data_IF_502393020288
#
_entry.id   IF_502393020288
#
_cell.length_a   1.000
_cell.length_b   1.000
_cell.length_c   1.000
_cell.angle_alpha   90.00
_cell.angle_beta   90.00
_cell.angle_gamma   90.00
#
_symmetry.space_group_name_H-M   'P 1'
#
loop_
_entity.id
_entity.type
_entity.pdbx_description
1 polymer ?
#
# COMPACT_ATOMS: atom_id res chain seq x y z
N UNK A 1 18.75 -44.21 -50.85
CA UNK A 1 17.60 -43.37 -51.50
C UNK A 1 16.93 -42.84 -50.21
N UNK A 2 17.60 -41.81 -49.47
CA UNK A 2 17.06 -40.76 -48.16
C UNK A 2 16.43 -40.15 -48.72
N UNK A 3 15.04 -40.07 -49.21
CA UNK A 3 13.98 -38.14 -49.31
C UNK A 3 14.11 -37.64 -47.91
N UNK A 4 14.56 -36.14 -48.68
CA UNK A 4 14.92 -35.00 -48.40
C UNK A 4 13.24 -34.79 -48.18
N UNK A 5 13.12 -34.43 -47.05
CA UNK A 5 11.86 -33.53 -46.59
C UNK A 5 11.76 -31.74 -46.53
N UNK A 6 11.85 -31.31 -47.90
CA UNK A 6 11.36 -29.73 -48.16
C UNK A 6 10.52 -28.89 -47.47
N UNK A 7 10.63 -28.59 -46.03
CA UNK A 7 9.76 -27.58 -45.46
C UNK A 7 9.38 -26.63 -46.68
N UNK A 8 8.20 -26.15 -46.88
CA UNK A 8 7.88 -25.63 -47.83
C UNK A 8 7.42 -24.11 -46.86
N UNK A 9 8.44 -23.13 -47.20
CA UNK A 9 8.47 -22.13 -46.12
C UNK A 9 7.82 -21.16 -46.62
N UNK A 10 7.74 -21.25 -47.59
CA UNK A 10 7.32 -19.73 -48.16
C UNK A 10 5.78 -18.72 -48.30
N UNK A 11 4.87 -19.38 -47.73
CA UNK A 11 3.15 -19.34 -47.38
C UNK A 11 3.40 -18.83 -45.78
N UNK A 12 4.38 -18.78 -45.08
CA UNK A 12 4.13 -18.04 -43.74
C UNK A 12 4.89 -17.18 -43.68
N UNK A 13 5.57 -16.75 -44.43
CA UNK A 13 5.80 -15.71 -43.97
C UNK A 13 5.53 -14.51 -44.92
N UNK A 14 5.18 -14.78 -46.22
CA UNK A 14 4.15 -13.03 -46.79
C UNK A 14 2.78 -13.35 -45.57
N UNK A 15 2.46 -14.36 -45.32
CA UNK A 15 0.77 -14.26 -44.17
C UNK A 15 1.01 -13.29 -43.09
N UNK A 16 2.37 -13.50 -42.76
CA UNK A 16 3.21 -12.81 -41.65
C UNK A 16 3.32 -11.37 -41.65
N UNK A 17 3.70 -10.96 -42.83
CA UNK A 17 4.06 -9.53 -43.53
C UNK A 17 2.73 -9.02 -43.59
N UNK A 18 1.50 -9.56 -43.94
CA UNK A 18 0.48 -8.89 -43.81
C UNK A 18 -0.18 -9.16 -43.04
N UNK A 19 -0.60 -9.87 -42.07
CA UNK A 19 -0.91 -9.38 -40.71
C UNK A 19 -0.29 -8.84 -40.14
N UNK A 20 1.03 -8.34 -40.33
CA UNK A 20 1.71 -7.43 -39.73
C UNK A 20 1.14 -5.77 -40.20
N UNK A 21 1.37 -5.74 -41.38
CA UNK A 21 0.59 -4.71 -42.23
C UNK A 21 -0.54 -3.84 -41.54
N UNK A 22 -1.83 -5.29 -41.67
CA UNK A 22 -2.68 -5.54 -40.86
C UNK A 22 -2.96 -4.89 -39.33
N UNK A 23 -2.12 -5.06 -38.72
CA UNK A 23 -2.26 -4.95 -37.52
C UNK A 23 -1.51 -3.66 -37.28
N UNK A 24 -0.54 -2.96 -38.24
CA UNK A 24 0.09 -1.36 -37.63
C UNK A 24 -1.15 -1.03 -38.44
N UNK A 25 -1.96 -0.82 -39.57
CA UNK A 25 -3.57 -0.43 -40.17
C UNK A 25 -4.14 -0.15 -38.81
N UNK A 26 -4.60 -1.20 -38.17
CA UNK A 26 -5.38 -1.01 -37.03
C UNK A 26 -4.81 -0.05 -35.72
N UNK A 27 -3.72 -0.31 -35.78
CA UNK A 27 -3.10 0.40 -34.49
C UNK A 27 -2.79 1.91 -34.93
N UNK A 28 -2.56 2.59 -36.39
CA UNK A 28 -2.92 3.67 -36.78
C UNK A 28 -4.11 4.36 -36.42
N UNK A 29 -5.04 3.37 -36.92
CA UNK A 29 -6.33 3.86 -36.87
C UNK A 29 -7.25 3.97 -35.47
N UNK A 30 -6.30 3.36 -34.51
CA UNK A 30 -6.60 3.76 -32.91
C UNK A 30 -5.96 4.85 -32.02
N UNK A 31 -4.73 5.22 -33.08
CA UNK A 31 -3.47 6.32 -32.11
C UNK A 31 -4.45 7.81 -33.17
N UNK A 32 -5.53 7.33 -34.37
CA UNK A 32 -6.29 8.56 -34.50
C UNK A 32 -7.22 8.89 -33.95
N UNK A 33 -8.23 7.45 -33.60
CA UNK A 33 -10.02 7.85 -32.96
C UNK A 33 -9.26 8.20 -31.34
N UNK A 34 -8.68 7.85 -30.87
CA UNK A 34 -8.52 7.76 -29.57
C UNK A 34 -6.92 8.77 -28.98
N UNK A 35 -6.25 8.61 -29.47
CA UNK A 35 -5.31 9.60 -29.30
C UNK A 35 -3.86 8.75 -29.30
N UNK A 36 -2.67 8.77 -29.44
CA UNK A 36 -1.19 8.20 -29.42
C UNK A 36 -1.19 7.65 -28.25
N UNK A 37 -0.55 6.49 -28.30
CA UNK A 37 -0.43 5.62 -27.50
C UNK A 37 -1.56 4.80 -26.66
N UNK A 38 -3.07 4.94 -27.33
CA UNK A 38 -4.09 4.34 -26.69
C UNK A 38 -4.02 2.81 -27.31
N UNK A 39 -3.40 2.35 -27.65
CA UNK A 39 -2.89 0.58 -27.97
C UNK A 39 -1.10 1.16 -28.35
N UNK A 40 -0.60 -0.13 -27.83
CA UNK A 40 1.05 -0.42 -27.88
C UNK A 40 1.31 -1.39 -27.60
N UNK A 41 2.91 -1.73 -28.32
CA UNK A 41 3.12 -3.44 -27.91
C UNK A 41 4.19 -3.24 -26.83
N UNK A 42 3.55 -4.11 -25.80
CA UNK A 42 4.44 -4.05 -24.21
C UNK A 42 5.69 -3.49 -24.55
N UNK A 43 6.58 -4.51 -24.99
CA UNK A 43 7.99 -4.21 -25.29
C UNK A 43 8.75 -3.24 -25.75
N UNK A 44 7.58 -2.43 -26.79
CA UNK A 44 8.17 -0.89 -27.22
C UNK A 44 8.11 0.42 -25.94
N UNK A 45 7.61 -0.24 -24.97
CA UNK A 45 7.44 0.88 -23.76
C UNK A 45 8.57 0.44 -22.94
N UNK A 46 9.77 1.89 -22.62
CA UNK A 46 10.47 1.56 -21.99
C UNK A 46 9.74 1.11 -20.26
N UNK A 47 10.84 0.06 -19.54
CA UNK A 47 10.42 -0.80 -18.63
C UNK A 47 9.57 0.97 -17.09
N UNK A 48 8.53 1.27 -17.28
CA UNK A 48 8.15 2.06 -16.72
C UNK A 48 8.41 1.84 -15.30
N UNK A 49 9.65 2.30 -14.60
CA UNK A 49 9.11 1.98 -13.13
C UNK A 49 7.84 2.81 -12.08
N UNK A 50 7.54 1.58 -11.77
CA UNK A 50 6.21 2.26 -10.79
C UNK A 50 6.65 3.16 -10.23
N UNK A 51 6.06 4.38 -10.50
CA UNK A 51 5.92 5.47 -9.76
C UNK A 51 5.69 5.06 -7.89
N UNK A 52 5.95 5.41 -6.72
CA UNK A 52 5.79 4.75 -5.94
C UNK A 52 6.38 6.17 -4.11
N UNK A 53 5.17 5.73 -3.72
CA UNK A 53 5.73 6.92 -2.37
C UNK A 53 5.60 5.86 -1.14
N UNK A 54 6.89 6.27 -0.57
CA UNK A 54 7.07 5.43 0.78
C UNK A 54 6.19 5.49 1.91
N UNK A 55 5.69 4.06 2.47
CA UNK A 55 5.53 4.46 3.54
C UNK A 55 5.74 4.51 4.99
N UNK A 56 6.83 5.21 4.84
CA UNK A 56 7.59 5.50 6.42
C UNK A 56 8.24 4.28 6.99
N UNK A 57 7.97 2.93 6.27
CA UNK A 57 8.46 1.80 7.00
C UNK A 57 9.28 1.22 5.72
N UNK A 58 10.66 0.86 6.18
CA UNK A 58 12.08 0.66 5.56
C UNK A 58 11.35 -0.91 4.73
N UNK A 59 10.64 -1.72 5.33
CA UNK A 59 10.77 -3.10 5.42
C UNK A 59 9.12 -3.40 4.60
N UNK A 60 8.59 -2.52 5.11
CA UNK A 60 7.13 -2.58 4.32
C UNK A 60 7.51 -1.58 2.99
N UNK A 61 8.10 -0.78 2.66
CA UNK A 61 8.56 -0.28 0.98
C UNK A 61 9.26 -1.20 0.50
N UNK A 62 10.09 -2.54 1.24
CA UNK A 62 10.96 -3.35 0.88
C UNK A 62 10.14 -4.66 -0.09
N UNK A 63 8.92 -5.04 0.72
CA UNK A 63 7.96 -6.25 0.80
C UNK A 63 7.00 -5.84 -0.42
N UNK A 64 7.01 -3.94 -0.75
CA UNK A 64 5.98 -4.13 -1.54
C UNK A 64 6.75 -4.20 -3.43
N UNK A 65 7.77 -4.59 -2.64
CA UNK A 65 8.87 -4.55 -4.44
C UNK A 65 9.29 -2.97 -5.18
N UNK A 66 8.64 -2.33 -5.09
CA UNK A 66 8.49 -1.04 -5.71
C UNK A 66 8.67 0.27 -5.57
N UNK A 67 9.21 -0.41 -4.18
CA UNK A 67 10.06 0.94 -2.78
C UNK A 67 9.12 1.47 -2.30
N UNK A 68 7.87 1.21 -2.13
CA UNK A 68 6.23 1.87 -1.17
C UNK A 68 5.12 1.31 -2.01
N UNK A 69 4.36 2.47 -1.51
CA UNK A 69 2.97 2.31 -2.51
C UNK A 69 2.58 2.82 -3.66
N UNK A 70 2.04 1.94 -4.99
CA UNK A 70 2.36 2.43 -5.82
C UNK A 70 1.17 3.74 -6.35
N UNK A 71 1.99 4.78 -6.97
CA UNK A 71 1.04 5.66 -7.62
C UNK A 71 -0.29 5.50 -8.43
N UNK A 72 -1.32 6.48 -8.78
CA UNK A 72 -1.96 5.93 -9.85
C UNK A 72 -2.91 5.12 -9.27
N UNK A 73 -2.98 4.25 -8.12
CA UNK A 73 -3.66 2.92 -7.60
C UNK A 73 -4.29 3.57 -6.51
N UNK A 74 -5.33 2.34 -6.46
CA UNK A 74 -6.14 2.12 -5.41
C UNK A 74 -5.65 1.05 -4.03
N UNK A 75 -5.59 1.84 -2.94
CA UNK A 75 -4.51 1.18 -2.19
C UNK A 75 -5.68 0.69 -0.95
N UNK A 76 -6.16 -0.66 0.04
CA UNK A 76 -6.61 -0.47 0.65
C UNK A 76 -5.76 -1.12 1.81
N UNK A 77 -6.16 -0.73 3.19
CA UNK A 77 -5.74 -0.98 4.28
C UNK A 77 -6.55 -1.39 5.71
N UNK A 78 -6.52 -2.51 6.08
CA UNK A 78 -7.12 -3.20 6.75
C UNK A 78 -6.73 -4.26 7.56
N UNK A 79 -7.50 -4.14 8.93
CA UNK A 79 -7.80 -4.52 10.22
C UNK A 79 -8.28 -4.41 11.58
N UNK A 80 -8.10 -4.71 12.80
CA UNK A 80 -8.32 -4.31 13.47
C UNK A 80 -8.45 -2.93 14.00
N UNK A 81 -9.60 -3.09 15.27
CA UNK A 81 -9.30 -1.75 15.40
C UNK A 81 -7.85 -1.41 16.56
N UNK A 82 -7.26 -0.13 16.58
CA UNK A 82 -5.90 0.20 17.21
C UNK A 82 -4.92 -0.37 16.47
N UNK A 83 -5.02 -0.96 15.62
CA UNK A 83 -3.96 -1.92 14.69
C UNK A 83 -2.97 -0.96 14.24
N UNK A 84 -3.26 0.17 13.89
CA UNK A 84 -2.26 0.94 13.13
C UNK A 84 -2.46 1.96 11.88
N UNK A 85 -3.81 1.71 11.82
CA UNK A 85 -4.06 1.73 10.13
C UNK A 85 -4.44 3.13 9.79
N UNK A 86 -4.53 3.85 10.55
CA UNK A 86 -4.64 5.48 10.54
C UNK A 86 -3.18 5.90 10.66
N UNK A 87 -2.24 5.59 11.87
CA UNK A 87 -0.94 5.72 11.37
C UNK A 87 0.00 5.53 10.13
N UNK A 88 -0.62 4.38 10.00
CA UNK A 88 0.55 4.38 8.43
C UNK A 88 0.41 5.11 7.52
N UNK A 89 -0.82 5.21 7.09
CA UNK A 89 -1.61 6.34 6.07
C UNK A 89 -1.16 7.88 6.16
N UNK A 90 -1.31 8.14 7.59
CA UNK A 90 -0.36 9.74 8.44
C UNK A 90 0.94 9.77 7.55
N UNK A 91 2.08 8.41 7.95
CA UNK A 91 3.40 8.53 7.33
C UNK A 91 3.43 8.46 5.86
N UNK A 92 2.35 7.84 5.55
CA UNK A 92 2.63 8.11 3.80
C UNK A 92 2.20 9.39 3.43
N UNK A 93 1.17 9.92 3.87
CA UNK A 93 1.37 11.76 3.93
C UNK A 93 2.33 12.38 4.08
N UNK A 94 2.70 12.14 4.98
CA UNK A 94 4.32 12.86 5.77
C UNK A 94 5.24 12.50 5.02
N UNK A 95 5.49 11.29 4.03
CA UNK A 95 6.38 10.86 2.96
C UNK A 95 6.25 11.38 2.03
N UNK A 96 5.06 11.81 1.43
CA UNK A 96 4.76 12.52 0.42
C UNK A 96 4.76 13.94 0.12
N UNK A 97 4.21 14.58 1.25
CA UNK A 97 4.68 15.84 1.56
C UNK A 97 6.04 16.53 1.64
N UNK A 98 6.95 15.53 2.22
CA UNK A 98 8.43 15.99 2.42
C UNK A 98 9.05 15.73 1.23
N UNK A 99 8.14 14.69 -0.01
CA UNK A 99 8.62 14.83 -1.25
C UNK A 99 8.09 16.03 -2.39
N UNK A 100 7.54 17.17 -1.34
CA UNK A 100 6.57 18.28 -2.35
C UNK A 100 5.13 17.72 -3.18
N UNK A 101 4.78 16.80 -2.69
CA UNK A 101 2.97 16.39 -2.89
C UNK A 101 2.30 16.93 -1.96
N UNK A 102 1.18 16.98 -2.63
CA UNK A 102 -0.31 17.48 -1.90
C UNK A 102 -0.72 15.98 -1.37
N UNK A 103 -1.41 16.36 -0.22
CA UNK A 103 -2.14 15.47 0.25
C UNK A 103 -3.50 15.85 0.61
N UNK A 104 -4.70 14.72 0.80
CA UNK A 104 -5.78 15.21 1.24
C UNK A 104 -6.37 14.16 2.34
N UNK A 105 -7.38 14.25 2.77
CA UNK A 105 -8.02 13.35 4.30
C UNK A 105 -9.30 13.85 3.84
N UNK A 106 -9.99 12.63 3.69
CA UNK A 106 -11.48 12.27 4.02
C UNK A 106 -11.72 11.95 5.60
N UNK A 107 -12.30 12.51 6.55
CA UNK A 107 -12.28 12.03 7.73
C UNK A 107 -13.50 11.76 7.63
N UNK A 108 -14.56 10.55 7.53
CA UNK A 108 -15.88 10.27 7.69
C UNK A 108 -15.56 9.31 9.11
N UNK A 109 -14.91 9.62 9.74
CA UNK A 109 -15.34 8.86 11.04
C UNK A 109 -15.01 10.07 12.01
N UNK A 110 -14.46 11.54 11.33
CA UNK A 110 -13.98 13.32 12.38
C UNK A 110 -13.43 12.52 13.32
N UNK A 111 -12.34 11.50 13.30
CA UNK A 111 -11.63 11.31 14.43
C UNK A 111 -9.79 11.44 14.10
N UNK A 112 -9.32 12.06 12.98
CA UNK A 112 -8.16 12.82 12.73
C UNK A 112 -7.74 13.73 13.59
N UNK A 113 -7.14 13.45 14.61
CA UNK A 113 -6.38 14.41 15.57
C UNK A 113 -5.19 15.14 14.73
N UNK A 114 -5.53 16.57 15.02
CA UNK A 114 -3.72 16.99 13.91
C UNK A 114 -2.48 17.30 14.88
N UNK A 115 -2.82 16.92 16.15
CA UNK A 115 -1.47 17.25 17.32
C UNK A 115 -0.63 15.51 16.44
N UNK A 116 -1.39 14.71 16.54
CA UNK A 116 -1.17 13.20 16.91
C UNK A 116 -0.45 13.13 15.35
N UNK A 117 -1.17 14.09 14.15
CA UNK A 117 -0.57 13.91 12.78
C UNK A 117 0.42 15.02 12.60
N UNK A 118 0.80 16.05 13.12
CA UNK A 118 1.57 16.73 13.67
C UNK A 118 3.01 16.23 13.65
N UNK A 119 2.77 15.42 15.00
CA UNK A 119 3.53 14.34 15.77
C UNK A 119 4.47 13.30 14.83
N UNK A 120 3.35 12.62 13.71
CA UNK A 120 3.92 11.77 12.35
C UNK A 120 4.63 12.31 11.64
N UNK A 121 4.94 13.89 11.28
CA UNK A 121 5.55 14.97 10.28
C UNK A 121 4.75 15.27 9.06
N UNK A 122 3.51 14.90 9.53
CA UNK A 122 2.37 15.59 8.68
C UNK A 122 2.58 17.22 8.68
N UNK A 123 2.60 17.92 7.71
CA UNK A 123 2.25 19.19 7.16
C UNK A 123 0.93 19.30 7.73
N UNK A 124 0.83 19.67 9.08
CA UNK A 124 -1.33 20.06 8.80
C UNK A 124 -1.96 21.38 8.36
N UNK A 125 -0.83 22.33 7.78
CA UNK A 125 -1.51 23.90 6.92
C UNK A 125 -1.34 23.37 5.75
N UNK A 126 -0.90 22.54 5.31
CA UNK A 126 -1.27 22.01 3.99
C UNK A 126 -1.87 21.13 3.90
N UNK A 127 -2.44 19.95 4.67
CA UNK A 127 -3.03 19.16 4.81
C UNK A 127 -4.65 19.48 4.15
N UNK A 128 -5.18 19.10 3.12
CA UNK A 128 -6.33 19.16 2.90
C UNK A 128 -7.64 18.11 3.52
N UNK A 129 -8.32 18.66 4.48
CA UNK A 129 -9.24 18.00 5.27
C UNK A 129 -10.70 18.25 4.80
N UNK A 130 -11.10 17.09 4.78
CA UNK A 130 -12.55 17.01 4.46
C UNK A 130 -13.57 16.04 5.50
N UNK A 131 -14.72 16.35 5.65
CA UNK A 131 -15.30 15.37 6.84
C UNK A 131 -16.97 15.79 6.28
N UNK A 132 -16.80 14.53 5.47
CA UNK A 132 -18.74 14.02 4.59
C UNK A 132 -19.70 13.77 5.50
N UNK A 133 -20.69 13.72 5.73
CA UNK A 133 -21.79 13.50 6.47
C UNK A 133 -22.52 12.13 5.90
N UNK A 134 -21.93 12.09 4.31
CA UNK A 134 -22.61 10.79 3.83
C UNK A 134 -22.02 10.51 2.99
N UNK A 135 -22.05 9.00 2.16
CA UNK A 135 -20.86 8.05 2.10
C UNK A 135 -20.70 8.80 0.26
N UNK A 136 -21.97 9.14 0.11
CA UNK A 136 -22.03 10.16 -1.24
C UNK A 136 -21.37 10.82 -1.50
N UNK A 137 -21.89 12.09 -0.40
CA UNK A 137 -20.75 13.20 -0.66
C UNK A 137 -18.97 12.95 -0.35
N UNK A 138 -18.78 11.77 0.42
CA UNK A 138 -17.53 11.46 0.32
C UNK A 138 -16.71 11.42 -0.72
N UNK A 139 -17.36 10.23 -1.66
CA UNK A 139 -17.16 10.15 -2.65
C UNK A 139 -17.12 10.39 -3.77
N UNK A 140 -17.91 11.69 -3.71
CA UNK A 140 -18.06 13.03 -5.16
C UNK A 140 -16.69 13.82 -4.40
N UNK A 141 -16.62 13.88 -3.23
CA UNK A 141 -14.97 14.85 -3.02
C UNK A 141 -14.24 14.39 -3.49
N UNK A 142 -13.86 12.94 -3.13
CA UNK A 142 -12.81 11.94 -3.70
C UNK A 142 -12.95 12.23 -5.26
N UNK A 143 -14.20 12.21 -5.88
CA UNK A 143 -13.58 12.09 -7.22
C UNK A 143 -13.29 13.42 -7.35
N UNK A 144 -13.61 14.38 -7.21
CA UNK A 144 -13.54 15.87 -8.08
C UNK A 144 -12.10 16.08 -7.21
N UNK A 145 -11.58 15.85 -6.20
CA UNK A 145 -10.20 15.87 -5.58
C UNK A 145 -9.45 15.39 -6.65
N UNK A 146 -9.24 13.93 -7.24
CA UNK A 146 -8.91 13.01 -7.61
C UNK A 146 -8.94 13.79 -8.78
N UNK A 147 -9.77 14.44 -9.86
CA UNK A 147 -9.97 14.51 -11.32
C UNK A 147 -9.19 16.54 -11.39
N UNK A 148 -8.76 16.73 -10.42
CA UNK A 148 -8.24 18.44 -9.95
C UNK A 148 -6.70 17.52 -10.68
N UNK A 149 -6.02 16.82 -11.24
CA UNK A 149 -5.05 16.48 -10.47
C UNK A 149 -4.16 16.90 -9.87
N UNK A 150 -4.19 17.87 -8.74
CA UNK A 150 -3.19 18.24 -8.39
C UNK A 150 -2.93 17.51 -6.56
N UNK A 151 -3.53 16.56 -6.61
CA UNK A 151 -3.77 15.53 -5.12
C UNK A 151 -2.38 14.37 -5.51
N UNK A 152 -1.38 13.92 -4.59
CA UNK A 152 -0.89 12.44 -5.06
C UNK A 152 -1.42 12.01 -3.94
N UNK A 153 -1.65 12.09 -2.87
CA UNK A 153 -2.21 11.46 -2.03
C UNK A 153 -3.51 11.66 -1.41
N UNK A 154 -4.72 10.49 -1.45
CA UNK A 154 -5.99 10.89 -0.88
C UNK A 154 -5.73 9.29 0.13
N UNK A 155 -6.11 9.89 1.35
CA UNK A 155 -6.67 9.03 2.22
C UNK A 155 -8.35 9.12 2.57
N UNK A 156 -8.90 8.21 2.61
CA UNK A 156 -10.47 7.77 3.19
C UNK A 156 -10.52 7.13 4.66
N UNK A 157 -10.95 7.56 5.76
CA UNK A 157 -10.74 6.55 6.90
C UNK A 157 -11.81 7.21 7.18
N UNK A 158 -13.22 6.27 7.29
CA UNK A 158 -12.72 4.44 7.45
C UNK A 158 -14.07 4.41 6.05
N UNK A 159 -13.99 3.16 5.30
CA UNK A 159 -14.74 2.84 4.57
C UNK A 159 -16.33 2.38 5.69
N UNK A 160 -16.24 1.79 6.50
CA UNK A 160 -17.02 1.54 7.49
C UNK A 160 -18.03 2.79 8.23
N UNK A 161 -17.68 4.24 7.74
CA UNK A 161 -18.46 5.24 8.09
C UNK A 161 -18.54 5.50 6.95
N UNK A 162 -18.88 5.37 5.78
CA UNK A 162 -19.62 5.78 4.39
C UNK A 162 -20.98 4.96 4.58
N UNK A 163 -21.69 6.05 5.51
CA UNK A 163 -23.36 5.55 5.37
C UNK A 163 -23.56 6.46 3.63
N UNK A 164 -24.98 5.68 3.67
CA UNK A 164 -25.24 5.89 2.38
C UNK A 164 -26.71 7.09 2.84
N UNK A 165 -26.68 7.87 2.15
CA UNK A 165 -28.08 9.16 2.57
C UNK A 165 -29.17 8.30 3.15
N UNK A 166 -29.34 7.48 1.94
CA UNK A 166 -30.87 6.31 2.34
C UNK A 166 -30.75 5.96 3.35
N UNK A 167 -29.53 5.93 4.13
CA UNK A 167 -29.69 4.94 5.46
C UNK A 167 -29.67 5.86 6.58
N UNK A 168 -29.35 7.08 6.32
CA UNK A 168 -29.52 7.93 7.21
C UNK A 168 -30.39 8.92 7.10
N UNK A 169 -31.36 8.51 6.47
CA UNK A 169 -32.79 9.36 6.42
C UNK A 169 -33.88 8.74 6.51
N UNK A 170 -33.46 7.29 6.52
CA UNK A 170 -34.06 6.01 6.90
C UNK A 170 -34.86 6.02 8.28
N UNK A 171 -35.58 5.63 8.89
CA UNK A 171 -36.08 5.37 9.80
C UNK A 171 -35.01 4.58 11.02
N UNK A 172 -34.83 4.47 12.32
CA UNK A 172 -34.66 3.53 12.83
C UNK A 172 -35.27 2.19 12.86
N UNK A 173 -34.00 1.04 12.52
CA UNK A 173 -34.54 -0.34 12.36
C UNK A 173 -35.10 -0.73 11.15
N UNK A 174 -35.02 0.45 9.61
CA UNK A 174 -35.04 -0.15 7.81
C UNK A 174 -34.09 -1.16 8.17
N UNK A 175 -34.32 -2.23 7.00
CA UNK A 175 -33.36 -2.71 6.92
C UNK A 175 -32.78 -2.15 5.56
N UNK A 176 -31.25 -1.77 5.30
CA UNK A 176 -30.59 -0.92 4.25
C UNK A 176 -29.58 -2.12 3.56
N UNK A 177 -30.05 -3.10 3.55
CA UNK A 177 -28.95 -4.43 2.73
C UNK A 177 -28.36 -3.84 1.80
N UNK A 178 -26.61 -4.22 1.61
CA UNK A 178 -26.07 -4.29 0.55
C UNK A 178 -26.25 -2.30 -0.02
N UNK A 179 -26.64 -1.56 0.21
CA UNK A 179 -26.62 0.23 -0.13
C UNK A 179 -25.22 0.31 -0.53
N UNK A 180 -24.54 0.41 0.94
CA UNK A 180 -22.90 0.70 1.17
C UNK A 180 -22.46 -0.01 0.03
N UNK A 181 -21.98 -1.51 -0.07
CA UNK A 181 -21.98 -2.26 -1.20
C UNK A 181 -21.97 -2.32 -2.58
N UNK A 182 -23.21 -1.18 -2.89
CA UNK A 182 -23.65 -1.32 -4.36
C UNK A 182 -22.80 0.19 -4.81
N UNK A 183 -23.15 1.30 -3.14
CA UNK A 183 -22.20 2.57 -3.50
C UNK A 183 -20.43 2.46 -3.45
N UNK A 184 -20.21 1.34 -2.75
CA UNK A 184 -18.61 1.57 -3.23
C UNK A 184 -18.67 0.60 -4.42
N UNK A 185 -19.37 -0.16 -5.30
CA UNK A 185 -19.69 -0.95 -6.32
C UNK A 185 -19.19 0.32 -7.32
N UNK A 186 -20.06 1.34 -7.13
CA UNK A 186 -20.54 1.95 -8.38
C UNK A 186 -19.19 3.18 -8.31
N UNK A 187 -18.78 3.73 -7.43
CA UNK A 187 -17.99 4.99 -7.37
C UNK A 187 -16.60 4.12 -7.41
N UNK A 188 -16.44 3.08 -6.95
CA UNK A 188 -14.79 2.64 -7.75
C UNK A 188 -14.80 2.52 -9.38
N UNK A 189 -15.96 2.05 -9.42
CA UNK A 189 -15.98 1.75 -11.25
C UNK A 189 -15.57 3.14 -11.67
N UNK A 190 -15.97 4.26 -11.46
CA UNK A 190 -16.01 5.45 -11.80
C UNK A 190 -14.40 5.89 -11.63
N UNK A 191 -14.19 5.92 -10.05
CA UNK A 191 -12.84 6.19 -9.79
C UNK A 191 -11.52 6.08 -10.34
N UNK A 192 -11.86 4.47 -10.76
CA UNK A 192 -10.29 4.06 -11.20
C UNK A 192 -9.79 4.56 -12.20
N UNK A 193 -10.42 4.74 -12.95
CA UNK A 193 -10.31 5.19 -14.81
C UNK A 193 -9.57 6.87 -13.99
N UNK A 194 -9.93 7.91 -13.43
CA UNK A 194 -9.37 8.85 -12.88
C UNK A 194 -8.60 8.99 -11.87
N UNK A 195 -8.21 8.18 -11.21
CA UNK A 195 -6.85 7.46 -10.31
C UNK A 195 -5.70 7.02 -10.99
N UNK A 196 -5.81 6.58 -12.08
CA UNK A 196 -4.85 6.12 -13.11
C UNK A 196 -4.44 7.05 -13.71
N UNK A 197 -5.23 7.98 -14.59
CA UNK A 197 -4.78 9.42 -15.30
C UNK A 197 -4.41 10.26 -14.50
N UNK A 198 -4.99 10.79 -13.16
CA UNK A 198 -3.91 11.87 -12.33
C UNK A 198 -2.94 11.31 -11.64
N UNK A 199 -2.38 9.94 -11.70
CA UNK A 199 -1.64 9.61 -10.65
C UNK A 199 -1.86 9.53 -9.46
N UNK A 200 -3.09 10.14 -8.85
CA UNK A 200 -3.58 9.67 -7.07
C UNK A 200 -3.12 8.82 -6.83
N UNK A 201 -2.46 8.25 -5.28
CA UNK A 201 -2.85 7.35 -4.85
C UNK A 201 -3.85 7.84 -3.89
N UNK A 202 -5.10 6.69 -3.98
CA UNK A 202 -6.08 6.56 -3.05
C UNK A 202 -6.06 5.17 -2.19
N UNK A 203 -5.77 5.74 -0.72
CA UNK A 203 -6.25 4.78 0.01
C UNK A 203 -7.10 4.50 0.79
N UNK A 204 -8.10 3.28 0.72
CA UNK A 204 -9.44 3.61 1.73
C UNK A 204 -8.64 2.32 2.95
N UNK A 205 -8.80 3.23 3.98
CA UNK A 205 -8.82 2.52 5.49
C UNK A 205 -10.10 1.81 5.76
N UNK A 206 -10.16 0.57 5.92
CA UNK A 206 -11.12 -0.78 6.41
C UNK A 206 -11.15 -0.89 7.61
N UNK A 207 -12.14 -1.19 8.31
CA UNK A 207 -12.41 -2.64 9.05
C UNK A 207 -12.53 -3.72 9.09
N UNK A 208 -12.05 -4.57 9.80
CA UNK A 208 -12.90 -5.95 10.15
C UNK A 208 -13.82 -6.01 10.47
N UNK A 209 -14.71 -6.99 10.27
CA UNK A 209 -16.45 -7.68 10.49
C UNK A 209 -15.79 -9.20 10.25
N UNK A 210 -17.29 -9.63 11.09
CA UNK A 210 -17.27 -11.13 11.37
C UNK A 210 -18.94 -11.60 10.89
N UNK A 211 -18.46 -12.68 9.71
CA UNK A 211 -19.41 -13.07 9.30
C UNK A 211 -20.29 -14.10 9.91
N UNK A 212 -21.52 -13.92 10.44
CA UNK A 212 -22.43 -14.93 11.14
C UNK A 212 -22.43 -15.93 10.28
N UNK A 213 -22.62 -17.36 11.08
CA UNK A 213 -23.16 -18.90 10.51
C UNK A 213 -21.62 -19.29 9.47
N UNK A 214 -20.34 -18.91 9.34
CA UNK A 214 -19.62 -19.23 8.92
C UNK A 214 -18.64 -20.16 10.52
N UNK A 215 -18.81 -21.87 9.71
CA UNK A 215 -18.59 -22.55 10.43
C UNK A 215 -16.87 -23.31 10.64
N UNK A 216 -16.59 -23.15 8.91
CA UNK A 216 -15.06 -23.80 8.33
C UNK A 216 -14.71 -22.68 7.31
N UNK A 217 -13.46 -22.32 7.54
CA UNK A 217 -12.80 -20.70 6.80
C UNK A 217 -12.78 -19.96 7.83
N UNK A 218 -11.95 -18.33 6.90
CA UNK A 218 -11.83 -17.22 7.38
C UNK A 218 -13.21 -16.84 7.30
N UNK A 219 -13.85 -16.43 8.53
CA UNK A 219 -14.90 -15.83 9.03
C UNK A 219 -14.88 -14.13 8.56
N UNK A 220 -13.33 -13.62 8.70
CA UNK A 220 -13.26 -12.09 8.67
C UNK A 220 -13.64 -11.55 7.19
N UNK A 221 -14.11 -10.14 7.37
CA UNK A 221 -14.14 -9.59 5.88
C UNK A 221 -14.33 -8.02 6.40
N UNK A 222 -14.46 -7.59 5.30
CA UNK A 222 -13.60 -5.73 5.11
C UNK A 222 -15.22 -5.73 4.83
N UNK A 223 -16.03 -4.08 5.38
CA UNK A 223 -17.24 -3.58 5.06
C UNK A 223 -16.54 -3.34 3.88
N UNK A 224 -17.89 -2.46 3.10
CA UNK A 224 -18.46 -1.46 1.87
C UNK A 224 -18.18 -2.99 0.56
N UNK A 225 -18.37 -4.25 1.31
CA UNK A 225 -18.69 -5.78 0.18
C UNK A 225 -17.36 -5.90 -0.45
N UNK A 226 -17.73 -6.70 -1.52
CA UNK A 226 -16.05 -6.94 -2.02
C UNK A 226 -15.53 -6.37 -3.49
N UNK A 227 -16.10 -5.12 -3.83
CA UNK A 227 -15.56 -4.33 -4.67
C UNK A 227 -14.17 -4.01 -4.44
N UNK A 228 -13.94 -3.39 -3.35
CA UNK A 228 -12.35 -2.64 -2.78
C UNK A 228 -11.47 -4.10 -2.89
N UNK A 229 -11.85 -5.03 -3.16
CA UNK A 229 -11.09 -6.11 -3.04
C UNK A 229 -10.98 -6.88 -4.37
N UNK A 230 -11.44 -6.10 -5.35
CA UNK A 230 -11.32 -6.55 -7.25
C UNK A 230 -10.24 -5.57 -7.05
N UNK A 231 -10.75 -4.33 -6.80
CA UNK A 231 -10.46 -2.89 -7.65
C UNK A 231 -8.94 -1.82 -6.80
N UNK A 232 -8.71 -2.60 -5.86
CA UNK A 232 -7.35 -2.41 -5.20
C UNK A 232 -6.19 -3.04 -5.79
N UNK A 233 -5.43 -2.42 -5.80
CA UNK A 233 -3.81 -2.94 -6.54
C UNK A 233 -2.80 -3.41 -5.25
N UNK A 234 -3.21 -2.94 -4.32
CA UNK A 234 -2.51 -3.42 -3.15
C UNK A 234 -3.10 -3.35 -2.21
N UNK A 235 -3.28 -4.65 -1.23
CA UNK A 235 -4.24 -4.91 0.40
C UNK A 235 -3.53 -5.32 1.39
N UNK A 236 -3.45 -5.00 2.08
CA UNK A 236 -2.71 -5.02 3.87
C UNK A 236 -3.09 -4.85 4.89
N UNK A 237 -2.90 -6.19 5.60
CA UNK A 237 -3.78 -6.44 6.59
C UNK A 237 -2.66 -6.50 7.59
N UNK A 238 -3.40 -5.11 8.10
CA UNK A 238 -2.50 -4.49 9.62
C UNK A 238 -2.97 -4.82 10.81
N UNK A 239 -2.51 -5.76 12.07
CA UNK A 239 -2.42 -6.32 13.27
C UNK A 239 -1.69 -5.87 14.13
N UNK A 240 -1.76 -5.89 15.44
CA UNK A 240 -1.33 -5.62 16.53
C UNK A 240 -0.58 -7.04 16.73
N UNK A 241 0.36 -7.70 17.00
CA UNK A 241 1.04 -8.47 17.60
C UNK A 241 1.45 -8.77 18.96
N UNK A 242 1.54 -7.52 19.46
CA UNK A 242 2.12 -7.21 21.25
C UNK A 242 2.27 -5.93 21.65
N UNK A 243 2.26 -5.65 22.81
CA UNK A 243 2.85 -4.66 23.49
C UNK A 243 4.22 -4.14 23.74
N UNK A 244 4.44 -2.98 23.53
CA UNK A 244 6.20 -2.85 23.58
C UNK A 244 6.07 -1.78 25.47
N UNK A 245 6.76 -2.39 26.41
CA UNK A 245 6.53 -2.01 27.39
C UNK A 245 8.34 -1.36 28.25
N UNK A 246 7.91 -0.53 28.52
CA UNK A 246 9.23 0.29 29.30
C UNK A 246 9.08 0.48 30.95
N UNK A 247 9.71 -1.04 30.95
CA UNK A 247 9.44 -1.20 32.66
C UNK A 247 7.66 -1.56 32.83
N UNK A 248 6.78 -0.61 33.68
CA UNK A 248 5.51 -0.96 33.70
C UNK A 248 4.58 -0.30 32.55
N UNK A 249 4.64 0.82 31.61
CA UNK A 249 4.38 1.31 30.90
C UNK A 249 4.16 0.90 29.99
N UNK A 250 3.13 0.93 29.14
CA UNK A 250 2.83 0.43 27.60
C UNK A 250 3.37 1.67 26.77
N UNK A 251 4.46 2.02 25.93
CA UNK A 251 5.14 2.44 25.52
C UNK A 251 4.54 2.66 23.75
N UNK A 252 4.23 1.38 23.20
CA UNK A 252 4.04 1.66 21.82
C UNK A 252 3.43 -0.32 21.52
N UNK A 253 3.18 -0.45 20.02
CA UNK A 253 2.82 -1.67 19.93
C UNK A 253 3.82 -2.22 18.72
N UNK A 254 4.12 -3.44 19.04
CA UNK A 254 4.94 -4.60 18.08
C UNK A 254 3.69 -4.57 16.90
N UNK A 255 3.63 -4.40 15.50
CA UNK A 255 3.10 -3.99 14.90
C UNK A 255 3.01 -5.12 13.80
N UNK A 256 2.76 -6.08 12.98
CA UNK A 256 2.54 -7.29 11.81
C UNK A 256 1.72 -6.23 10.67
N UNK A 257 2.52 -6.13 9.36
CA UNK A 257 1.42 -6.06 7.82
C UNK A 257 1.95 -7.13 7.11
N UNK A 258 0.93 -8.11 6.83
CA UNK A 258 0.87 -8.76 5.08
C UNK A 258 0.66 -8.10 4.54
N UNK A 259 1.07 -8.58 3.00
CA UNK A 259 0.77 -8.06 1.92
C UNK A 259 -0.07 -8.85 1.04
N UNK A 260 -1.45 -8.41 1.19
CA UNK A 260 -2.13 -10.32 0.84
C UNK A 260 -2.44 -9.72 -0.44
N UNK A 261 -2.37 -8.71 -0.95
CA UNK A 261 -2.53 -8.47 -2.71
C UNK A 261 -1.73 -7.52 -2.87
N UNK A 262 -1.22 -8.01 -4.37
CA UNK A 262 -0.11 -6.64 -4.48
C UNK A 262 -0.08 -6.96 -6.27
N UNK A 263 -0.39 -6.38 -7.30
CA UNK A 263 -0.38 -6.20 -8.84
C UNK A 263 0.78 -5.59 -9.23
N UNK A 264 1.48 -4.99 -8.40
CA UNK A 264 2.94 -4.52 -9.11
C UNK A 264 4.18 -5.03 -8.54
N UNK A 265 4.01 -5.94 -7.73
CA UNK A 265 5.26 -7.44 -7.50
C UNK A 265 4.56 -8.49 -7.03
N UNK A 266 5.18 -9.45 -6.43
CA UNK A 266 4.77 -10.84 -5.35
C UNK A 266 4.11 -10.63 -4.10
N UNK A 267 3.25 -10.52 -4.42
CA UNK A 267 2.49 -10.80 -3.30
C UNK A 267 2.88 -11.94 -1.65
N UNK A 268 2.27 -11.63 -0.72
CA UNK A 268 2.27 -12.71 0.55
C UNK A 268 3.96 -12.52 1.59
N UNK A 269 4.39 -11.08 0.88
CA UNK A 269 5.49 -10.69 1.98
C UNK A 269 4.78 -9.80 3.80
N UNK A 270 5.25 -10.57 4.44
CA UNK A 270 5.24 -10.12 5.64
C UNK A 270 6.11 -9.33 6.68
N UNK A 271 6.40 -8.11 6.99
CA UNK A 271 6.49 -7.26 8.23
C UNK A 271 6.17 -7.53 9.54
N UNK A 272 7.39 -6.69 10.04
CA UNK A 272 6.78 -6.39 11.59
C UNK A 272 7.70 -5.34 11.77
N UNK A 273 7.26 -4.62 12.13
CA UNK A 273 7.58 -3.22 13.00
C UNK A 273 7.12 -2.37 14.73
N UNK A 274 7.88 -1.36 14.82
CA UNK A 274 7.04 -0.53 16.02
C UNK A 274 6.54 0.28 15.85
N UNK A 275 5.37 0.45 16.34
CA UNK A 275 4.76 1.62 16.48
C UNK A 275 4.41 2.58 17.88
N UNK A 276 5.21 3.53 17.68
CA UNK A 276 5.61 3.81 19.48
C UNK A 276 4.60 5.04 19.38
N UNK A 277 3.89 5.36 20.66
CA UNK A 277 2.86 6.24 21.19
C UNK A 277 3.65 7.41 21.41
N UNK A 278 2.80 8.18 20.20
CA UNK A 278 3.00 9.95 20.14
C UNK A 278 4.40 9.83 18.80
N UNK A 279 5.48 8.85 18.27
CA UNK A 279 6.16 9.00 17.46
C UNK A 279 6.18 8.16 16.28
N UNK A 280 4.96 7.25 16.43
CA UNK A 280 5.01 6.35 14.86
C UNK A 280 5.62 5.84 14.76
N UNK A 281 5.83 4.78 13.32
CA UNK A 281 6.64 4.15 12.94
C UNK A 281 7.85 4.12 13.60
N UNK A 282 8.77 3.00 14.08
CA UNK A 282 9.92 3.38 15.05
C UNK A 282 11.19 2.90 13.57
N UNK A 283 11.23 3.87 12.50
CA UNK A 283 12.31 3.44 11.62
C UNK A 283 13.71 2.90 12.19
N UNK A 284 14.27 3.34 13.47
CA UNK A 284 15.28 3.05 13.77
C UNK A 284 15.54 1.91 13.97
N UNK A 285 14.40 1.27 15.04
CA UNK A 285 14.19 -0.10 15.19
C UNK A 285 13.82 -1.14 14.07
N UNK A 286 13.30 -0.54 13.46
CA UNK A 286 13.17 -1.18 12.06
C UNK A 286 14.80 -1.68 10.82
N UNK A 287 15.86 -0.38 10.64
CA UNK A 287 16.40 -0.24 10.26
C UNK A 287 17.54 -0.99 10.96
N UNK A 288 17.54 -1.23 12.37
CA UNK A 288 18.80 -2.44 13.23
C UNK A 288 17.97 -3.63 13.10
N UNK A 289 16.79 -4.13 13.12
CA UNK A 289 16.55 -5.46 12.69
C UNK A 289 16.25 -6.28 11.81
N UNK A 290 16.02 -5.25 10.77
CA UNK A 290 16.48 -5.17 8.95
C UNK A 290 17.98 -5.83 8.88
N UNK A 291 18.76 -5.16 9.24
CA UNK A 291 20.21 -5.01 9.85
C UNK A 291 20.39 -6.13 9.95
N UNK A 292 20.55 -6.84 10.68
CA UNK A 292 20.31 -8.20 11.44
C UNK A 292 19.99 -9.26 10.94
N UNK A 293 18.69 -9.69 10.44
CA UNK A 293 18.47 -10.43 9.18
C UNK A 293 19.03 -10.19 7.80
N UNK A 294 19.63 -9.13 7.65
CA UNK A 294 20.43 -9.09 6.18
C UNK A 294 21.95 -9.32 6.47
N UNK A 295 22.25 -9.62 7.30
CA UNK A 295 23.83 -9.79 7.86
C UNK A 295 24.31 -8.86 8.01
N UNK A 296 24.08 -7.43 8.04
CA UNK A 296 24.97 -6.33 7.96
C UNK A 296 25.31 -5.89 9.47
N UNK A 297 24.33 -6.24 10.38
CA UNK A 297 24.49 -5.74 11.87
C UNK A 297 25.01 -7.29 12.44
N UNK A 298 26.09 -7.67 12.99
CA UNK A 298 26.15 -8.64 13.71
C UNK A 298 25.58 -8.70 15.09
N UNK A 299 24.58 -9.06 15.49
CA UNK A 299 24.29 -9.74 16.74
C UNK A 299 25.09 -11.08 17.27
N UNK A 300 26.16 -10.63 18.65
CA UNK A 300 27.04 -11.55 19.73
C UNK A 300 26.00 -11.60 20.88
N UNK A 301 25.36 -12.42 21.24
CA UNK A 301 23.99 -12.41 22.69
C UNK A 301 23.78 -11.19 22.64
N UNK A 302 23.78 -10.17 23.57
CA UNK A 302 23.01 -9.02 23.68
C UNK A 302 23.71 -7.89 23.06
N UNK A 303 25.05 -8.05 22.40
CA UNK A 303 26.09 -6.96 21.52
C UNK A 303 25.30 -6.66 20.16
N UNK A 304 25.05 -5.57 19.68
CA UNK A 304 24.93 -5.22 18.35
C UNK A 304 26.57 -4.43 18.16
N UNK A 305 27.00 -5.09 16.86
CA UNK A 305 28.12 -4.37 15.46
C UNK A 305 27.67 -4.03 14.55
N UNK A 306 28.02 -2.99 14.36
CA UNK A 306 28.38 -2.73 12.26
C UNK A 306 29.22 -2.28 12.07
N UNK A 307 29.84 -2.36 10.83
CA UNK A 307 30.99 -2.28 10.54
C UNK A 307 32.07 -2.08 11.77
N UNK A 308 32.21 -3.10 12.03
CA UNK A 308 33.42 -3.54 13.24
C UNK A 308 33.57 -2.97 14.43
N UNK A 309 32.47 -1.93 14.56
CA UNK A 309 31.73 -0.70 15.56
C UNK A 309 31.10 -1.37 16.49
N UNK A 310 31.26 -1.30 17.88
CA UNK A 310 30.40 -1.87 18.73
C UNK A 310 29.16 -0.75 18.75
N UNK A 311 27.61 -1.24 18.65
CA UNK A 311 27.07 -0.05 18.64
C UNK A 311 25.87 -0.33 19.84
N UNK A 312 25.84 -0.93 20.77
CA UNK A 312 25.19 -0.88 22.04
C UNK A 312 24.99 -2.53 22.36
N UNK A 313 24.74 -2.83 23.59
CA UNK A 313 24.73 -4.01 24.30
C UNK A 313 22.99 -3.75 24.55
N UNK A 314 22.10 -4.76 23.97
CA UNK A 314 20.64 -4.22 23.90
C UNK A 314 20.46 -3.69 22.48
N UNK A 315 19.37 -3.92 22.59
CA UNK A 315 17.86 -3.05 21.24
C UNK A 315 17.72 -2.13 21.54
N UNK A 316 17.46 -1.48 22.43
CA UNK A 316 16.98 0.14 23.34
C UNK A 316 18.66 0.57 22.84
N UNK A 317 19.64 0.91 23.29
CA UNK A 317 21.11 1.00 23.39
C UNK A 317 21.61 1.30 21.98
N UNK A 318 21.02 0.09 21.02
CA UNK A 318 21.67 0.10 19.76
C UNK A 318 20.87 1.01 19.21
N UNK A 319 19.82 1.37 19.19
CA UNK A 319 18.73 2.67 18.62
C UNK A 319 19.25 3.76 19.13
N UNK A 320 19.35 4.43 20.51
CA UNK A 320 19.85 5.01 21.03
C UNK A 320 21.53 5.49 19.90
N UNK A 321 22.01 4.80 20.07
CA UNK A 321 23.48 4.95 18.88
C UNK A 321 23.29 5.17 18.09
N UNK A 322 22.32 4.79 17.09
CA UNK A 322 21.85 4.80 16.02
C UNK A 322 21.49 5.92 15.53
N UNK A 323 20.66 6.72 16.44
CA UNK A 323 20.04 7.72 16.64
C UNK A 323 20.75 9.34 16.94
N UNK A 324 22.27 8.91 17.67
CA UNK A 324 23.24 9.66 17.76
C UNK A 324 24.04 10.06 16.72
N UNK A 325 24.12 8.98 16.17
CA UNK A 325 24.64 8.75 15.10
C UNK A 325 24.16 8.61 13.28
N UNK A 326 23.69 9.72 12.88
CA UNK A 326 22.71 9.44 11.69
C UNK A 326 23.50 9.36 10.41
N UNK A 327 25.17 9.50 10.48
CA UNK A 327 25.43 9.05 9.17
C UNK A 327 25.56 7.53 8.86
N UNK A 328 26.06 7.10 10.39
CA UNK A 328 26.17 5.60 10.42
C UNK A 328 24.50 4.78 10.05
N UNK A 329 23.83 5.35 10.75
CA UNK A 329 22.37 4.69 10.46
C UNK A 329 22.01 5.03 8.49
N UNK A 330 22.00 6.05 8.08
CA UNK A 330 21.94 6.43 6.58
C UNK A 330 22.89 5.64 6.04
N UNK A 331 24.05 5.23 6.23
CA UNK A 331 24.94 4.29 5.55
C UNK A 331 24.37 2.72 5.43
N UNK A 332 23.56 2.39 6.82
CA UNK A 332 23.27 1.52 7.32
C UNK A 332 21.62 1.18 6.40
N UNK A 333 20.80 2.14 6.29
CA UNK A 333 19.70 2.13 5.40
C UNK A 333 20.09 1.81 3.84
N UNK A 334 21.09 2.19 3.34
CA UNK A 334 21.33 2.46 2.09
C UNK A 334 22.43 0.90 1.90
N UNK A 335 22.86 0.24 2.75
CA UNK A 335 23.49 -0.86 2.37
C UNK A 335 22.70 -2.14 2.58
N UNK A 336 20.98 -1.75 3.17
CA UNK A 336 20.12 -2.58 3.36
C UNK A 336 19.14 -2.34 2.02
N UNK A 337 19.13 -1.08 1.46
CA UNK A 337 18.09 -0.68 0.44
C UNK A 337 19.34 -1.40 -0.49
N UNK A 338 20.50 -1.34 -0.69
CA UNK A 338 21.63 -2.49 -2.01
C UNK A 338 20.44 -3.50 -1.69
N UNK A 339 20.91 -4.44 -0.50
CA UNK A 339 20.26 -5.87 -0.46
C UNK A 339 18.90 -6.22 -0.52
N UNK A 340 17.88 -5.05 -1.26
CA UNK A 340 16.29 -5.04 -1.11
C UNK A 340 16.17 -7.05 -1.52
N UNK A 341 16.33 -7.21 -2.42
CA UNK A 341 16.04 -8.54 -3.24
C UNK A 341 16.17 -9.80 -2.16
N UNK A 342 17.18 -9.79 -1.04
CA UNK A 342 17.86 -10.84 -0.52
C UNK A 342 16.73 -10.48 0.61
N UNK A 343 16.91 -9.23 1.27
CA UNK A 343 16.33 -8.81 2.20
C UNK A 343 14.00 -9.23 1.93
N UNK A 344 14.01 -9.20 1.26
CA UNK A 344 12.67 -9.66 0.36
C UNK A 344 12.44 -11.24 0.38
N UNK A 345 13.28 -11.47 -0.06
CA UNK A 345 12.89 -13.30 0.33
C UNK A 345 12.72 -13.78 1.66
N UNK A 346 13.37 -13.44 2.72
CA UNK A 346 13.39 -13.30 4.05
C UNK A 346 11.69 -13.14 4.72
N UNK A 347 11.35 -12.30 3.29
CA UNK A 347 9.88 -11.85 4.36
C UNK A 347 8.84 -12.20 3.82
N UNK A 348 9.13 -13.79 2.84
CA UNK A 348 8.05 -14.46 2.69
C UNK A 348 7.09 -14.92 3.80
N UNK A 349 6.14 -14.97 3.73
CA UNK A 349 4.81 -15.42 4.81
C UNK A 349 4.95 -16.86 4.83
N UNK A 350 5.78 -17.62 5.39
CA UNK A 350 5.01 -18.80 5.56
C UNK A 350 3.90 -19.36 5.64
N UNK A 351 3.34 -20.47 4.92
CA UNK A 351 1.99 -20.92 4.40
C UNK A 351 1.05 -20.60 6.19
N UNK A 352 0.36 -19.62 6.23
CA UNK A 352 -0.76 -19.78 7.02
C UNK A 352 -2.00 -20.75 6.91
N UNK A 353 -2.68 -21.46 7.90
CA UNK A 353 -3.57 -22.18 7.92
C UNK A 353 -4.79 -21.47 7.38
N UNK A 354 -4.88 -19.99 7.17
CA UNK A 354 -5.94 -19.18 6.91
C UNK A 354 -5.92 -19.34 4.92
N UNK A 355 -4.60 -19.83 4.60
CA UNK A 355 -4.56 -19.50 2.46
C UNK A 355 -5.57 -20.55 1.98
N UNK A 356 -6.27 -21.44 2.68
CA UNK A 356 -6.99 -22.94 1.58
C UNK A 356 -7.87 -21.98 1.66
N UNK A 357 -8.87 -20.92 1.15
CA UNK A 357 -10.21 -21.22 0.68
C UNK A 357 -10.31 -20.05 -0.91
#
# INVERSE_FOLDING_TARGET
MAAKLQVIDTGMATANADRQKALDAALAQIDRAFGKGSAMKLGQKETMQVEAISTGSLGLDIALGVGGLPRGRVIEVYGPESSGKTTLALHVIAEAQKNGGTAAFVDAEHALDPVYAKKLGVNIDELIVSQPDTGEQALEIVDTLVRSNAIDVLVVDSVAALVPRAEIEGEMGDSHVGLQARLMSQSLRKLTGSISRSRCMVIFINQLRMKIGVMYGNPETTTGGNALKFYASVRLDIRRTGAIKDRDEVIGNATRVKVVKNKVAPPFKQVEFDIMYGEGISKIGEILDIGVKAGLVEKSGAWFSYDSVRIGQGRENAKTFLRDNPEMMQRLEKAIRARTEQVADGMMAGPSEDDDV
#
